data_IF_542351676204
#
_entry.id   IF_542351676204
#
_cell.length_a   1.000
_cell.length_b   1.000
_cell.length_c   1.000
_cell.angle_alpha   90.00
_cell.angle_beta   90.00
_cell.angle_gamma   90.00
#
_symmetry.space_group_name_H-M   'P 1'
#
loop_
_entity.id
_entity.type
_entity.pdbx_description
1 polymer ?
#
# COMPACT_ATOMS: atom_id res chain seq x y z
N UNK A 1 13.50 -3.44 14.49
CA UNK A 1 14.03 -2.55 13.37
C UNK A 1 12.50 -2.30 12.75
N UNK A 2 12.54 -1.48 12.20
CA UNK A 2 11.06 -0.64 11.36
C UNK A 2 10.80 -1.81 10.59
N UNK A 3 10.17 -2.25 9.73
CA UNK A 3 9.90 -3.38 9.00
C UNK A 3 9.22 -2.61 7.51
N UNK A 4 8.09 -1.91 8.05
CA UNK A 4 7.78 -0.76 6.88
C UNK A 4 6.83 0.09 7.38
N UNK A 5 6.85 0.61 6.44
CA UNK A 5 6.64 2.42 6.33
C UNK A 5 4.96 2.54 5.91
N UNK A 6 3.88 2.92 6.42
CA UNK A 6 2.73 3.59 5.20
C UNK A 6 2.86 5.08 4.70
N UNK A 7 2.36 5.58 4.06
CA UNK A 7 2.55 6.66 3.54
C UNK A 7 1.03 7.48 3.27
N UNK A 8 0.25 7.98 3.76
CA UNK A 8 -1.01 8.00 3.35
C UNK A 8 -1.20 9.43 2.77
N UNK A 9 -1.19 9.96 2.08
CA UNK A 9 -1.41 11.52 1.30
C UNK A 9 -2.78 11.72 0.56
N UNK A 10 -2.51 12.85 -0.16
CA UNK A 10 -3.60 13.31 -0.96
C UNK A 10 -3.15 13.86 -2.11
N UNK A 11 -2.00 13.87 -2.31
CA UNK A 11 -0.83 14.10 -3.36
C UNK A 11 -0.46 13.10 -3.99
N UNK A 12 -0.21 13.05 -5.18
CA UNK A 12 0.77 12.19 -6.38
C UNK A 12 2.16 12.45 -5.68
N UNK A 13 3.01 11.63 -5.34
CA UNK A 13 4.05 11.25 -4.38
C UNK A 13 5.31 11.73 -5.63
N UNK A 14 5.13 11.47 -7.24
CA UNK A 14 5.86 12.17 -8.11
C UNK A 14 6.32 13.56 -8.06
N UNK A 15 4.55 14.13 -7.35
CA UNK A 15 4.85 15.98 -7.19
C UNK A 15 5.54 16.40 -5.70
N UNK A 16 5.55 15.41 -4.87
CA UNK A 16 6.02 15.63 -3.33
C UNK A 16 7.11 15.91 -3.31
N UNK A 17 8.19 15.76 -4.21
CA UNK A 17 9.54 16.09 -4.06
C UNK A 17 9.39 17.65 -5.01
N UNK A 18 10.34 18.13 -4.02
CA UNK A 18 11.32 19.60 -5.12
C UNK A 18 12.43 19.15 -5.75
N UNK A 19 12.73 18.05 -5.58
CA UNK A 19 13.73 18.18 -6.40
C UNK A 19 13.43 16.80 -7.49
N UNK A 20 13.29 17.13 -9.04
CA UNK A 20 13.03 16.52 -9.60
C UNK A 20 13.84 15.36 -10.19
N UNK A 21 15.06 15.61 -9.55
CA UNK A 21 16.51 14.11 -9.96
C UNK A 21 16.31 13.26 -9.42
N UNK A 22 15.41 13.04 -7.75
CA UNK A 22 15.73 12.38 -7.15
C UNK A 22 14.44 11.87 -6.16
N UNK A 23 14.21 10.32 -6.80
CA UNK A 23 12.67 10.39 -5.97
C UNK A 23 12.70 10.27 -4.44
N UNK A 24 11.34 10.05 -3.42
CA UNK A 24 11.54 10.36 -2.08
C UNK A 24 11.88 8.84 -1.86
N UNK A 25 12.15 7.87 -2.48
CA UNK A 25 12.47 6.48 -1.77
C UNK A 25 14.11 6.51 -2.27
N UNK A 26 14.27 7.06 -3.13
CA UNK A 26 16.10 7.04 -3.19
C UNK A 26 16.90 8.15 -2.75
N UNK A 27 16.51 9.04 -2.09
CA UNK A 27 16.53 9.97 -0.86
C UNK A 27 16.65 9.24 0.55
N UNK A 28 15.66 8.24 0.87
CA UNK A 28 15.40 7.38 1.80
C UNK A 28 16.63 6.39 1.77
N UNK A 29 16.41 5.73 0.90
CA UNK A 29 17.71 4.95 1.11
C UNK A 29 18.96 5.02 0.96
N UNK A 30 19.46 6.57 0.68
CA UNK A 30 20.65 7.07 0.55
C UNK A 30 20.73 7.50 1.91
N UNK A 31 20.18 7.97 2.49
CA UNK A 31 19.78 8.37 4.07
C UNK A 31 20.40 7.38 4.66
N UNK A 32 19.40 5.89 4.84
CA UNK A 32 19.73 5.08 5.40
C UNK A 32 21.20 4.16 5.29
N UNK A 33 21.92 4.50 4.25
CA UNK A 33 22.64 3.65 4.09
C UNK A 33 23.58 4.62 4.14
N UNK A 34 24.12 5.66 4.25
CA UNK A 34 25.04 6.83 4.61
C UNK A 34 25.00 6.44 6.38
N UNK A 35 24.03 6.47 7.21
CA UNK A 35 23.78 5.83 8.71
C UNK A 35 24.20 4.51 8.80
N UNK A 36 24.70 3.94 7.75
CA UNK A 36 25.03 2.39 8.10
C UNK A 36 23.75 1.56 8.14
N UNK A 37 22.77 2.09 7.69
CA UNK A 37 21.22 0.88 8.06
C UNK A 37 21.15 0.80 6.14
N UNK A 38 21.65 0.27 5.61
CA UNK A 38 21.53 0.09 4.16
C UNK A 38 20.78 -1.41 4.02
N UNK A 39 20.96 -2.27 4.81
CA UNK A 39 20.76 -3.46 4.66
C UNK A 39 18.75 -3.35 5.82
N UNK A 40 18.72 -2.56 6.60
CA UNK A 40 17.25 -2.32 7.09
C UNK A 40 16.57 -1.33 6.77
N UNK A 41 16.66 -0.69 5.38
CA UNK A 41 15.35 0.28 4.87
C UNK A 41 14.26 -0.22 4.88
N UNK A 42 13.38 0.43 5.38
CA UNK A 42 11.96 -0.35 5.80
C UNK A 42 11.10 -0.63 4.13
N UNK A 43 10.22 -1.33 4.14
CA UNK A 43 9.77 -1.69 2.84
C UNK A 43 8.21 -0.15 3.20
N UNK A 44 8.59 0.71 1.57
CA UNK A 44 7.47 1.84 2.11
C UNK A 44 6.26 1.80 0.96
N UNK A 45 5.21 2.01 1.55
CA UNK A 45 4.01 1.58 1.03
C UNK A 45 3.26 3.02 1.06
N UNK A 46 3.48 3.96 -0.24
CA UNK A 46 2.56 5.00 -0.18
C UNK A 46 1.50 5.31 -1.03
N UNK A 47 0.11 5.52 -0.14
CA UNK A 47 -1.28 5.67 -0.58
C UNK A 47 -1.79 6.93 -1.04
N UNK A 48 -2.44 6.91 -1.77
CA UNK A 48 -2.95 8.25 -2.51
C UNK A 48 -4.08 7.82 -2.37
N UNK A 49 -5.03 8.98 -1.07
CA UNK A 49 -5.89 8.67 -1.01
C UNK A 49 -7.30 9.34 -1.83
N UNK A 50 -7.04 10.20 -2.86
CA UNK A 50 -7.06 11.15 -3.59
C UNK A 50 -8.20 10.13 -4.71
N UNK A 51 -9.37 10.64 -4.66
CA UNK A 51 -10.20 9.26 -5.64
C UNK A 51 -9.07 9.72 -7.36
N UNK A 52 -9.14 8.60 -7.64
CA UNK A 52 -7.86 8.99 -9.20
C UNK A 52 -8.63 7.39 -9.63
N UNK A 53 -8.31 7.21 -10.97
CA UNK A 53 -8.64 5.93 -11.80
C UNK A 53 -7.90 5.06 -11.47
N UNK A 54 -6.79 5.28 -10.53
CA UNK A 54 -5.86 4.37 -10.45
C UNK A 54 -6.31 2.76 -9.55
N UNK A 55 -6.48 1.76 -10.11
CA UNK A 55 -6.53 0.89 -9.74
C UNK A 55 -5.52 0.06 -8.83
N UNK A 56 -5.63 -0.73 -7.25
CA UNK A 56 -4.52 -0.80 -6.31
C UNK A 56 -4.49 -2.04 -7.21
N UNK A 57 -2.55 -1.09 -7.42
CA UNK A 57 -2.07 -2.39 -8.27
C UNK A 57 -0.42 -2.16 -7.32
N UNK A 58 -0.13 -3.19 -6.61
CA UNK A 58 1.30 -2.70 -5.98
C UNK A 58 2.22 -2.30 -7.49
N UNK A 59 3.05 -1.51 -7.86
CA UNK A 59 3.80 -1.00 -8.16
C UNK A 59 5.16 -2.06 -7.43
N UNK A 60 5.58 -2.84 -8.51
CA UNK A 60 6.67 -3.42 -8.13
C UNK A 60 7.79 -3.35 -8.71
N UNK A 61 8.55 -2.14 -7.59
CA UNK A 61 9.96 -1.71 -7.25
C UNK A 61 9.95 -2.20 -6.41
N UNK A 62 11.40 -2.79 -5.96
CA UNK A 62 11.61 -3.90 -4.81
C UNK A 62 12.00 -2.92 -3.50
N UNK A 63 10.48 -3.07 -2.58
CA UNK A 63 10.62 -2.00 -1.49
C UNK A 63 9.72 -1.05 -1.57
N UNK A 64 8.90 -0.77 -2.64
CA UNK A 64 7.91 0.25 -2.72
C UNK A 64 6.62 -0.34 -3.18
N UNK A 65 5.49 0.46 -2.86
CA UNK A 65 4.07 -0.23 -3.31
C UNK A 65 3.57 1.43 -3.60
N UNK A 66 2.68 1.30 -4.76
CA UNK A 66 1.93 2.86 -4.51
C UNK A 66 0.52 1.94 -4.81
N UNK A 67 -0.53 3.08 -3.82
CA UNK A 67 -1.91 2.65 -3.78
C UNK A 67 -2.54 3.57 -4.25
N UNK A 68 -4.03 3.70 -4.84
CA UNK A 68 -4.79 5.07 -5.04
C UNK A 68 -6.27 4.49 -4.78
N UNK A 69 -7.02 5.86 -4.53
CA UNK A 69 -8.30 5.49 -4.02
C UNK A 69 -8.28 5.35 -2.73
N UNK A 70 -9.53 5.87 -2.49
CA UNK A 70 -10.02 5.81 -0.92
C UNK A 70 -11.30 4.87 -0.59
N UNK A 71 -11.43 3.72 0.35
CA UNK A 71 -12.63 2.99 0.55
C UNK A 71 -12.19 2.62 2.04
N UNK A 72 -13.27 3.32 2.70
CA UNK A 72 -12.87 2.56 4.19
C UNK A 72 -12.42 1.44 4.39
N UNK A 73 -13.23 0.67 3.73
CA UNK A 73 -13.32 -0.96 3.98
C UNK A 73 -11.73 -1.70 4.01
N UNK A 74 -11.13 -0.94 2.73
CA UNK A 74 -9.77 -1.41 1.89
C UNK A 74 -9.23 -1.06 3.38
N UNK A 75 -9.27 0.34 3.86
CA UNK A 75 -8.22 0.57 4.40
C UNK A 75 -8.13 0.09 6.15
N UNK A 76 -9.51 -0.10 6.43
CA UNK A 76 -9.84 -1.29 7.40
C UNK A 76 -9.21 -3.07 7.47
N UNK A 77 -9.62 -3.25 6.05
CA UNK A 77 -8.68 -4.50 5.28
C UNK A 77 -7.58 -4.78 5.35
N UNK A 78 -6.35 -3.63 5.31
CA UNK A 78 -5.51 -3.35 5.18
C UNK A 78 -4.92 -3.34 6.59
N UNK A 79 -5.36 -2.35 7.55
CA UNK A 79 -4.86 -2.66 9.07
C UNK A 79 -4.94 -3.91 9.48
N UNK A 80 -5.65 -4.50 9.62
CA UNK A 80 -6.37 -5.82 10.07
C UNK A 80 -5.45 -6.63 9.64
N UNK A 81 -4.94 -6.54 8.41
CA UNK A 81 -4.02 -7.79 7.73
C UNK A 81 -2.04 -7.39 7.77
N UNK A 82 -2.02 -6.33 8.42
CA UNK A 82 -0.43 -5.88 8.68
C UNK A 82 -0.24 -5.09 7.63
N UNK A 83 -1.08 -4.45 6.66
CA UNK A 83 -0.62 -3.71 5.57
C UNK A 83 -0.35 -4.55 4.19
N UNK A 84 -0.79 -5.97 4.44
CA UNK A 84 -1.06 -7.03 3.12
C UNK A 84 -2.39 -6.53 2.03
N UNK A 85 -2.48 -6.18 1.23
CA UNK A 85 -3.33 -6.13 0.57
C UNK A 85 -3.84 -7.17 -0.72
N UNK A 86 -4.23 -8.29 -0.40
CA UNK A 86 -4.30 -9.59 -1.30
C UNK A 86 -6.19 -9.68 -1.71
N UNK A 87 -6.05 -9.17 -3.42
CA UNK A 87 -7.61 -9.06 -3.72
C UNK A 87 -8.50 -10.43 -3.50
N UNK A 88 -7.88 -11.49 -3.14
CA UNK A 88 -8.32 -12.90 -2.97
C UNK A 88 -8.78 -12.66 -1.43
N UNK A 89 -8.20 -11.80 -0.27
CA UNK A 89 -8.39 -12.22 1.10
C UNK A 89 -8.99 -10.89 1.56
N UNK A 90 -9.79 -10.01 -0.11
CA UNK A 90 -10.43 -8.42 0.20
C UNK A 90 -11.90 -9.41 0.15
N UNK A 91 -11.54 -10.46 -1.43
CA UNK A 91 -12.99 -10.85 -1.20
C UNK A 91 -13.39 -11.87 -0.54
N UNK A 92 -12.92 -12.62 -0.32
CA UNK A 92 -13.43 -13.68 0.82
C UNK A 92 -13.86 -12.69 1.76
N UNK A 93 -13.10 -12.50 2.56
CA UNK A 93 -13.68 -11.28 3.64
C UNK A 93 -15.26 -10.47 3.72
N UNK A 94 -14.96 -10.02 2.35
CA UNK A 94 -16.20 -9.36 1.60
C UNK A 94 -17.71 -10.29 1.58
N UNK A 95 -17.24 -11.73 1.57
CA UNK A 95 -18.52 -12.98 1.15
C UNK A 95 -18.52 -13.68 2.21
N UNK A 96 -17.59 -13.35 3.57
CA UNK A 96 -17.64 -14.57 4.69
C UNK A 96 -18.75 -14.17 5.53
N UNK A 97 -19.87 -13.58 5.44
CA UNK A 97 -20.83 -12.75 5.97
C UNK A 97 -22.28 -13.66 6.18
N UNK A 98 -22.95 -13.96 7.33
CA UNK A 98 -23.48 -14.93 7.79
C UNK A 98 -24.70 -14.87 6.30
N UNK A 99 -25.15 -13.61 5.48
CA UNK A 99 -25.86 -13.23 4.97
C UNK A 99 -25.48 -14.20 3.62
N UNK A 100 -24.25 -14.47 3.35
CA UNK A 100 -23.36 -15.15 1.73
C UNK A 100 -23.81 -16.77 2.17
N UNK A 101 -23.66 -17.14 3.70
CA UNK A 101 -23.54 -18.96 4.19
C UNK A 101 -24.86 -19.71 3.80
N UNK A 102 -26.07 -19.03 3.48
CA UNK A 102 -27.74 -19.35 2.96
C UNK A 102 -27.37 -19.86 1.07
N UNK A 103 -25.92 -19.04 0.70
CA UNK A 103 -26.41 -19.05 -0.85
C UNK A 103 -25.83 -21.07 -1.21
N UNK A 104 -26.72 -21.10 -2.21
CA UNK A 104 -26.33 -22.43 -2.34
C UNK A 104 -26.14 -22.03 -3.96
N UNK A 105 -25.07 -23.35 -4.48
CA UNK A 105 -25.01 -23.01 -5.93
C UNK A 105 -25.99 -24.18 -6.52
N UNK A 106 -26.46 -23.53 -7.64
CA UNK A 106 -27.21 -24.27 -8.66
C UNK A 106 -26.60 -25.19 -10.29
N UNK A 107 -26.99 -25.96 -10.35
CA UNK A 107 -26.22 -26.53 -11.74
C UNK A 107 -28.09 -26.77 -12.46
#
# INVERSE_FOLDING_TARGET
MIKRVFVFSDMEFDQASSNPWETDYEAITRKYREKGFGCAVPQIVFWNLRDSRATPVPATQKGVALVSGFSKNLLQLFLDNDGSINPMDVMEAAISGQEYQKLVVKD
#
